data_IF_438566390206
#
_entry.id   IF_438566390206
#
_cell.length_a   1.000
_cell.length_b   1.000
_cell.length_c   1.000
_cell.angle_alpha   90.00
_cell.angle_beta   90.00
_cell.angle_gamma   90.00
#
_symmetry.space_group_name_H-M   'P 1'
#
loop_
_entity.id
_entity.type
_entity.pdbx_description
1 polymer ?
#
# COMPACT_ATOMS: atom_id res chain seq x y z
N UNK A 1 -14.50 -6.49 28.09
CA UNK A 1 -13.42 -5.76 28.82
C UNK A 1 -13.10 -4.32 28.01
N UNK A 2 -13.41 -2.99 28.20
CA UNK A 2 -12.65 -1.98 27.53
C UNK A 2 -11.46 -1.32 27.89
N UNK A 3 -10.45 -1.32 26.95
CA UNK A 3 -8.81 -1.40 27.57
C UNK A 3 -8.85 0.54 27.24
N UNK A 4 -8.08 1.00 28.17
CA UNK A 4 -8.12 2.29 27.80
C UNK A 4 -6.82 2.84 26.83
N UNK A 5 -6.83 3.62 25.67
CA UNK A 5 -5.58 3.62 24.45
C UNK A 5 -4.88 4.17 25.88
N UNK A 6 -5.11 5.39 26.40
CA UNK A 6 -3.54 6.13 26.80
C UNK A 6 -2.71 5.27 28.03
N UNK A 7 -3.59 4.44 28.00
CA UNK A 7 -2.26 3.48 28.60
C UNK A 7 -1.37 2.39 28.90
N UNK A 8 -1.84 2.56 26.88
CA UNK A 8 -0.95 1.66 25.99
C UNK A 8 0.28 2.01 25.92
N UNK A 9 1.19 1.45 25.49
CA UNK A 9 2.80 1.51 25.24
C UNK A 9 2.46 0.69 23.48
N UNK A 10 3.27 2.07 22.97
CA UNK A 10 3.77 0.99 21.56
C UNK A 10 5.15 1.12 21.23
N UNK A 11 5.87 -0.03 20.37
CA UNK A 11 6.68 -0.06 19.75
C UNK A 11 6.40 0.33 18.35
N UNK A 12 7.37 1.44 17.84
CA UNK A 12 7.29 1.68 16.47
C UNK A 12 8.19 1.07 15.38
N UNK A 13 7.92 0.32 14.67
CA UNK A 13 8.89 0.23 13.25
C UNK A 13 8.62 0.40 12.13
N UNK A 14 9.09 1.85 11.57
CA UNK A 14 9.00 2.37 10.55
C UNK A 14 8.76 1.22 9.11
N UNK A 15 8.05 1.07 8.69
CA UNK A 15 8.02 0.62 7.33
C UNK A 15 8.58 1.51 6.34
N UNK A 16 8.55 1.42 4.81
CA UNK A 16 8.78 2.27 3.83
C UNK A 16 7.70 3.28 3.57
N UNK A 17 6.35 2.41 3.54
CA UNK A 17 5.05 3.45 3.36
C UNK A 17 3.83 3.28 4.84
N UNK A 18 4.42 1.81 5.59
CA UNK A 18 3.36 1.54 6.35
C UNK A 18 4.43 1.91 7.92
N UNK A 19 3.38 1.87 9.08
CA UNK A 19 4.05 2.13 10.02
C UNK A 19 3.75 0.43 10.58
N UNK A 20 4.69 -0.10 11.11
CA UNK A 20 4.10 -1.41 12.10
C UNK A 20 4.32 -1.36 13.72
N UNK A 21 3.22 -1.52 13.96
CA UNK A 21 3.22 -1.27 15.11
C UNK A 21 2.87 -2.95 16.14
N UNK A 22 3.88 -2.56 17.70
CA UNK A 22 3.87 -3.52 18.70
C UNK A 22 3.32 -3.39 20.30
N UNK A 23 2.21 -3.74 20.09
CA UNK A 23 1.15 -2.97 21.38
C UNK A 23 1.28 -3.52 22.79
N UNK A 24 1.38 -3.06 23.80
CA UNK A 24 1.48 -3.48 24.82
C UNK A 24 0.29 -2.86 25.84
N UNK A 25 -0.83 -3.41 26.82
CA UNK A 25 -1.52 -2.45 27.71
C UNK A 25 -1.07 -3.30 29.45
N UNK A 26 -0.98 -2.38 29.99
CA UNK A 26 -0.73 -2.89 31.36
C UNK A 26 -1.50 -4.01 31.98
N UNK A 27 -3.19 -3.91 31.37
CA UNK A 27 -3.62 -5.06 31.40
C UNK A 27 -3.84 -6.36 30.17
N UNK A 28 -2.40 -6.56 30.18
CA UNK A 28 -1.96 -7.48 29.44
C UNK A 28 -0.86 -8.63 29.88
N UNK A 29 -0.85 -9.81 30.11
CA UNK A 29 0.30 -10.50 30.24
C UNK A 29 -0.17 -11.44 31.82
N UNK A 30 1.47 -11.95 31.59
CA UNK A 30 0.91 -13.32 32.74
C UNK A 30 0.55 -13.19 34.19
N UNK A 31 -0.02 -14.04 34.68
CA UNK A 31 -0.27 -13.97 36.67
C UNK A 31 0.92 -13.50 37.18
N UNK A 32 2.34 -14.38 36.59
CA UNK A 32 3.54 -13.36 37.50
C UNK A 32 3.68 -12.10 37.43
N UNK A 33 3.41 -11.47 36.87
CA UNK A 33 3.69 -10.44 36.36
C UNK A 33 2.50 -9.17 36.78
N UNK A 34 1.59 -9.97 37.33
CA UNK A 34 0.49 -9.23 37.49
C UNK A 34 -0.15 -8.57 39.21
N UNK A 35 1.05 -8.47 39.88
CA UNK A 35 1.32 -8.24 41.05
C UNK A 35 1.88 -7.23 40.66
N UNK A 36 2.90 -7.28 40.01
CA UNK A 36 4.19 -5.67 39.65
C UNK A 36 3.15 -4.78 38.90
N UNK A 37 2.37 -5.49 38.02
CA UNK A 37 1.84 -4.11 36.99
C UNK A 37 0.75 -3.47 38.01
N UNK A 38 -0.08 -4.52 38.98
CA UNK A 38 -0.83 -3.57 39.54
C UNK A 38 -0.50 -2.48 40.96
N UNK A 39 0.70 -2.83 41.26
CA UNK A 39 1.72 -1.73 42.19
C UNK A 39 2.13 -0.46 41.34
N UNK A 40 2.62 -0.88 39.81
CA UNK A 40 2.97 0.57 39.08
C UNK A 40 2.13 1.06 38.57
N UNK A 41 0.79 0.16 37.89
CA UNK A 41 -0.20 1.49 36.88
C UNK A 41 -1.43 1.30 37.50
N UNK A 42 -1.58 1.24 38.80
CA UNK A 42 -2.61 0.92 39.54
C UNK A 42 -4.03 0.61 39.41
N UNK A 43 -4.42 -0.37 38.04
CA UNK A 43 -5.38 -0.91 37.92
C UNK A 43 -5.81 -1.71 38.71
N UNK A 44 -7.08 -2.44 38.93
CA UNK A 44 -7.36 -3.64 39.40
C UNK A 44 -6.86 -4.58 37.76
N UNK A 45 -5.73 -5.21 38.35
CA UNK A 45 -5.56 -6.16 37.12
C UNK A 45 -6.34 -6.62 36.75
N UNK A 46 -6.55 -7.47 35.19
CA UNK A 46 -7.34 -8.15 34.48
C UNK A 46 -7.65 -9.11 35.39
N UNK A 47 -8.84 -9.78 35.40
CA UNK A 47 -9.12 -11.11 35.90
C UNK A 47 -7.60 -12.42 35.29
N UNK A 48 -7.16 -12.92 35.93
CA UNK A 48 -5.86 -13.78 35.65
C UNK A 48 -5.98 -14.21 34.51
N UNK A 49 -4.66 -14.03 33.60
CA UNK A 49 -4.58 -14.31 32.34
C UNK A 49 -5.06 -13.56 31.01
N UNK A 50 -5.43 -12.69 31.08
CA UNK A 50 -5.62 -11.53 30.02
C UNK A 50 -4.69 -11.53 29.18
N UNK A 51 -4.41 -12.10 28.50
CA UNK A 51 -3.36 -12.33 26.63
C UNK A 51 -3.54 -11.42 26.07
N UNK A 52 -2.19 -11.01 25.71
CA UNK A 52 -2.41 -10.01 24.76
C UNK A 52 -3.34 -10.44 23.66
N UNK A 53 -4.30 -9.40 22.47
CA UNK A 53 -5.37 -9.39 22.13
C UNK A 53 -5.26 -8.46 21.04
N UNK A 54 -4.79 -9.03 19.78
CA UNK A 54 -4.76 -8.38 18.40
C UNK A 54 -6.15 -7.27 17.90
N UNK A 55 -7.43 -8.63 18.44
CA UNK A 55 -8.82 -7.65 18.36
C UNK A 55 -8.69 -6.40 18.96
N UNK A 56 -8.70 -6.85 20.59
CA UNK A 56 -8.73 -5.75 21.41
C UNK A 56 -7.64 -4.39 20.85
N UNK A 57 -6.54 -4.65 20.46
CA UNK A 57 -5.29 -3.96 19.86
C UNK A 57 -5.71 -3.37 19.13
N UNK A 58 -6.70 -3.59 17.86
CA UNK A 58 -6.89 -2.66 17.12
C UNK A 58 -8.13 -1.53 17.33
N UNK A 59 -8.91 -2.59 18.34
CA UNK A 59 -9.82 -1.50 18.18
C UNK A 59 -9.42 0.12 19.41
N UNK A 60 -8.38 -0.08 20.45
CA UNK A 60 -7.90 0.77 20.85
C UNK A 60 -6.89 2.21 19.90
N UNK A 61 -6.48 1.76 19.09
CA UNK A 61 -5.48 2.28 18.14
C UNK A 61 -6.72 2.80 17.16
N UNK A 62 -7.87 2.70 16.92
CA UNK A 62 -9.17 2.91 16.18
C UNK A 62 -9.84 3.80 17.30
N UNK A 63 -10.10 4.01 18.16
CA UNK A 63 -10.35 4.82 18.97
C UNK A 63 -9.79 5.86 19.81
N UNK A 64 -8.16 5.71 19.38
CA UNK A 64 -7.39 6.55 20.02
C UNK A 64 -6.89 7.79 18.38
N UNK A 65 -6.51 6.59 17.47
CA UNK A 65 -6.41 7.35 16.01
C UNK A 65 -7.15 7.55 15.14
N UNK A 66 -8.53 7.10 15.14
CA UNK A 66 -9.76 7.14 14.26
C UNK A 66 -9.08 5.85 13.39
N UNK A 67 -10.56 5.19 12.93
CA UNK A 67 -10.17 4.05 12.28
C UNK A 67 -9.58 4.55 10.44
N UNK A 68 -9.71 5.87 9.99
CA UNK A 68 -9.21 6.03 8.50
C UNK A 68 -7.44 6.22 8.65
N UNK A 69 -7.00 6.67 10.11
CA UNK A 69 -5.45 7.06 10.07
C UNK A 69 -4.97 6.03 10.45
N UNK A 70 -5.55 4.91 11.32
CA UNK A 70 -5.06 3.55 11.16
C UNK A 70 -5.03 2.63 9.94
N UNK A 71 -6.37 2.60 9.08
CA UNK A 71 -6.44 2.12 7.92
C UNK A 71 -5.61 2.62 6.94
N UNK A 72 -4.96 3.85 7.01
CA UNK A 72 -4.12 4.74 6.31
C UNK A 72 -3.12 4.31 6.45
N UNK A 73 -2.31 4.39 7.39
CA UNK A 73 -0.62 4.28 8.23
C UNK A 73 -0.32 3.12 9.02
N UNK A 74 -1.11 1.98 9.45
CA UNK A 74 -0.79 1.79 10.45
C UNK A 74 -0.58 -0.34 9.66
N UNK A 75 -0.13 -0.67 9.12
CA UNK A 75 0.33 -1.79 8.35
C UNK A 75 0.02 -2.64 9.40
N UNK A 76 1.18 -3.72 9.85
CA UNK A 76 1.11 -4.64 11.20
C UNK A 76 0.71 -4.64 12.66
N UNK A 77 -0.51 -5.58 13.00
CA UNK A 77 -0.53 -5.11 14.39
C UNK A 77 0.23 -5.81 15.22
N UNK A 78 1.22 -5.96 16.05
CA UNK A 78 1.29 -7.14 16.96
C UNK A 78 0.84 -6.45 18.05
N UNK A 79 0.90 -7.47 18.93
CA UNK A 79 0.54 -7.43 20.27
C UNK A 79 1.73 -8.08 21.42
N UNK A 80 1.97 -7.61 22.68
CA UNK A 80 3.34 -8.72 23.16
C UNK A 80 2.41 -8.22 24.89
N UNK A 81 3.50 -9.46 25.72
CA UNK A 81 2.56 -9.21 27.36
C UNK A 81 4.10 -8.11 27.76
N UNK A 82 4.72 -8.04 27.51
CA UNK A 82 6.36 -7.35 28.19
C UNK A 82 6.15 -5.81 27.46
N UNK A 83 6.03 -5.03 28.82
CA UNK A 83 6.59 -3.56 27.74
C UNK A 83 7.69 -3.56 26.90
N UNK A 84 7.54 -2.49 25.89
CA UNK A 84 8.75 -2.11 24.97
C UNK A 84 9.55 -1.24 25.40
N UNK A 85 11.06 -1.49 25.75
CA UNK A 85 12.05 -0.87 26.36
C UNK A 85 11.74 0.66 25.41
N UNK A 86 11.40 1.01 24.12
CA UNK A 86 11.36 2.30 23.41
C UNK A 86 10.38 2.74 23.18
N UNK A 87 9.17 2.30 23.84
CA UNK A 87 7.27 2.90 23.33
C UNK A 87 6.98 4.11 23.58
N UNK A 88 5.95 4.21 22.75
CA UNK A 88 5.45 5.61 22.90
C UNK A 88 4.08 5.50 22.93
N UNK A 89 3.70 6.56 23.86
CA UNK A 89 2.52 6.37 23.91
C UNK A 89 1.30 6.57 22.51
N UNK A 90 0.26 6.76 23.25
CA UNK A 90 -0.78 6.76 21.80
C UNK A 90 -0.74 8.58 21.19
N UNK A 91 -0.57 9.55 22.03
CA UNK A 91 -0.42 10.33 21.36
C UNK A 91 0.86 10.99 20.70
N UNK A 92 1.42 10.17 21.11
CA UNK A 92 2.97 10.62 20.17
C UNK A 92 2.75 9.96 19.00
N UNK A 93 2.35 8.55 18.70
CA UNK A 93 2.05 7.92 17.81
C UNK A 93 1.14 8.64 16.73
N UNK A 94 -0.14 9.60 17.29
CA UNK A 94 -1.04 10.28 16.53
C UNK A 94 -0.30 11.30 15.26
N UNK A 95 1.21 12.08 16.90
CA UNK A 95 1.75 13.03 16.06
C UNK A 95 2.76 12.43 15.16
N UNK A 96 3.06 11.18 14.92
CA UNK A 96 4.00 11.09 14.05
C UNK A 96 3.10 10.43 12.97
N UNK A 97 1.80 9.76 12.78
CA UNK A 97 0.97 9.53 11.79
C UNK A 97 0.55 11.46 11.14
N UNK A 98 0.42 12.22 11.58
CA UNK A 98 -0.23 13.66 11.43
C UNK A 98 1.05 13.89 10.60
N UNK A 99 2.13 14.04 10.89
CA UNK A 99 3.47 14.56 10.51
C UNK A 99 3.83 13.36 9.05
N UNK A 100 3.23 12.19 9.20
CA UNK A 100 3.62 11.31 7.98
C UNK A 100 2.97 11.76 7.04
N UNK A 101 1.40 11.85 7.28
CA UNK A 101 0.38 12.36 6.36
C UNK A 101 0.77 14.04 5.79
N UNK A 102 1.22 14.60 6.27
CA UNK A 102 1.51 16.26 5.78
C UNK A 102 2.75 15.42 4.98
N UNK A 103 4.27 14.92 4.84
CA UNK A 103 4.90 14.84 4.74
C UNK A 103 4.57 14.06 3.40
N UNK A 104 3.68 13.62 3.20
CA UNK A 104 3.21 12.46 2.33
C UNK A 104 2.40 12.99 1.21
N UNK A 105 1.83 14.53 1.54
CA UNK A 105 0.76 15.12 0.90
C UNK A 105 1.57 16.04 0.29
N UNK A 106 1.39 16.27 -1.39
CA UNK A 106 1.35 17.50 -2.02
C UNK A 106 1.12 18.69 -1.79
N UNK A 107 1.47 19.48 -2.30
CA UNK A 107 1.09 21.01 -2.76
C UNK A 107 -0.42 21.39 -2.35
N UNK A 108 -1.13 20.58 -3.29
CA UNK A 108 -1.94 20.16 -3.49
C UNK A 108 -3.25 19.13 -3.30
N UNK A 109 -2.34 18.31 -2.26
CA UNK A 109 -3.26 17.72 -0.74
C UNK A 109 -3.44 16.38 -1.52
N UNK A 110 -2.53 16.21 -3.25
CA UNK A 110 -2.13 14.25 -3.97
C UNK A 110 -1.61 13.92 -2.84
N UNK A 111 -1.59 12.67 -2.67
CA UNK A 111 -0.28 11.59 -2.51
C UNK A 111 0.93 12.12 -3.19
N UNK A 112 2.04 12.30 -2.34
CA UNK A 112 3.45 12.06 -3.05
C UNK A 112 3.91 10.64 -3.26
N UNK A 113 4.44 11.18 -4.69
CA UNK A 113 5.37 9.47 -5.37
C UNK A 113 6.98 9.75 -4.19
N UNK A 114 6.46 8.55 -4.26
CA UNK A 114 7.98 8.30 -3.61
C UNK A 114 8.89 7.44 -4.25
N UNK A 115 10.37 7.25 -4.55
CA UNK A 115 11.48 6.30 -4.99
C UNK A 115 11.93 5.33 -4.14
N UNK A 116 11.92 4.59 -4.03
CA UNK A 116 12.53 3.38 -3.33
C UNK A 116 13.56 2.41 -4.71
N UNK A 117 14.80 2.47 -4.04
CA UNK A 117 15.83 1.23 -4.72
C UNK A 117 15.97 0.24 -3.87
N UNK A 118 16.20 -0.76 -4.80
CA UNK A 118 16.52 -2.07 -4.27
C UNK A 118 17.30 -3.01 -4.99
N UNK A 119 18.22 -3.87 -4.64
CA UNK A 119 19.35 -4.40 -5.31
C UNK A 119 19.27 -4.96 -6.54
N UNK A 120 18.07 -5.05 -7.41
CA UNK A 120 17.35 -5.62 -9.13
C UNK A 120 16.70 -4.45 -9.73
N UNK A 121 16.51 -3.56 -8.65
CA UNK A 121 15.77 -2.24 -9.85
C UNK A 121 15.16 -0.78 -8.61
N UNK A 122 14.29 -0.88 -9.18
CA UNK A 122 13.29 0.10 -8.23
C UNK A 122 12.13 0.42 -8.35
N UNK A 123 11.34 1.35 -7.26
CA UNK A 123 10.02 1.20 -7.43
C UNK A 123 9.37 2.62 -7.31
N UNK A 124 8.87 3.78 -8.01
CA UNK A 124 8.26 4.83 -7.51
C UNK A 124 7.06 4.33 -7.41
N UNK A 125 6.13 5.05 -6.26
CA UNK A 125 4.78 4.45 -5.46
C UNK A 125 4.38 5.82 -5.23
N UNK A 126 3.05 6.03 -4.71
CA UNK A 126 2.55 6.76 -3.98
C UNK A 126 2.53 6.36 -2.75
N UNK A 127 2.83 7.83 -1.69
CA UNK A 127 3.20 7.09 0.20
C UNK A 127 1.49 7.64 0.45
N UNK A 128 0.84 6.82 1.40
CA UNK A 128 1.02 6.02 1.50
C UNK A 128 0.13 5.42 0.51
N UNK A 129 0.84 3.76 -0.04
CA UNK A 129 0.43 2.97 -0.56
C UNK A 129 -0.69 1.87 0.37
N UNK A 130 -2.32 2.91 0.25
CA UNK A 130 -2.91 2.34 1.55
C UNK A 130 -4.57 2.93 0.57
N UNK A 131 -5.08 2.28 1.06
CA UNK A 131 -6.57 2.26 0.73
C UNK A 131 -7.89 3.65 0.52
N UNK A 132 -7.11 4.84 1.71
CA UNK A 132 -7.74 5.88 1.84
C UNK A 132 -7.27 6.61 0.57
N UNK A 133 -5.58 5.98 0.16
CA UNK A 133 -5.58 7.71 -1.04
C UNK A 133 -6.85 6.48 -2.71
N UNK A 134 -7.18 5.76 -2.78
CA UNK A 134 -8.17 5.21 -3.73
C UNK A 134 -9.17 4.07 -3.09
N UNK A 135 -10.08 4.93 -2.01
CA UNK A 135 -11.25 4.50 -1.83
C UNK A 135 -12.11 3.95 -1.97
N UNK A 136 -12.41 4.43 -3.59
CA UNK A 136 -13.35 3.56 -4.63
C UNK A 136 -12.90 2.28 -5.37
N UNK A 137 -11.67 2.53 -5.51
CA UNK A 137 -10.85 1.23 -6.50
C UNK A 137 -10.61 -0.14 -5.75
N UNK A 138 -10.86 -1.02 -6.15
CA UNK A 138 -10.95 -2.88 -5.59
C UNK A 138 -10.19 -3.60 -6.53
N UNK A 139 -10.39 -2.94 -7.83
CA UNK A 139 -9.23 -4.27 -8.36
C UNK A 139 -8.11 -3.89 -8.88
N UNK A 140 -7.06 -4.74 -8.48
CA UNK A 140 -5.51 -4.81 -8.92
C UNK A 140 -5.72 -5.03 -10.46
N UNK A 141 -4.68 -4.13 -11.02
CA UNK A 141 -4.18 -3.97 -12.23
C UNK A 141 -2.97 -4.15 -12.29
N UNK A 142 -2.57 -4.70 -13.92
CA UNK A 142 -0.69 -4.53 -14.05
C UNK A 142 -0.94 -4.93 -15.12
N UNK A 143 0.01 -3.94 -15.63
CA UNK A 143 0.94 -3.99 -16.79
C UNK A 143 2.47 -4.20 -16.81
N UNK A 144 2.85 -5.17 -17.15
CA UNK A 144 4.02 -5.65 -17.38
C UNK A 144 4.41 -5.36 -18.80
N UNK A 145 5.76 -4.86 -18.54
CA UNK A 145 6.41 -4.14 -19.68
C UNK A 145 7.75 -5.14 -20.10
N UNK A 146 8.02 -6.01 -20.94
CA UNK A 146 9.36 -6.76 -20.90
C UNK A 146 9.98 -6.05 -21.86
N UNK A 147 11.36 -5.73 -21.82
CA UNK A 147 12.18 -5.24 -22.70
C UNK A 147 13.08 -6.56 -23.63
N UNK A 148 12.73 -6.49 -25.14
CA UNK A 148 13.29 -7.72 -25.21
C UNK A 148 14.68 -6.47 -26.29
N UNK A 149 15.80 -6.99 -25.57
CA UNK A 149 17.40 -6.98 -25.82
C UNK A 149 17.79 -7.03 -27.48
N UNK A 150 17.02 -7.55 -28.31
CA UNK A 150 17.41 -7.72 -29.61
C UNK A 150 16.48 -6.94 -30.16
N UNK A 151 14.95 -6.61 -29.94
CA UNK A 151 14.43 -5.56 -30.31
C UNK A 151 14.35 -4.21 -30.39
N UNK A 152 15.61 -3.84 -29.09
CA UNK A 152 15.56 -2.73 -28.48
C UNK A 152 17.20 -2.47 -29.03
N UNK A 153 17.96 -3.55 -29.56
CA UNK A 153 19.29 -3.39 -29.77
C UNK A 153 19.90 -1.81 -30.04
N UNK A 154 19.27 -0.80 -30.69
CA UNK A 154 19.53 0.28 -31.63
C UNK A 154 19.26 1.36 -30.36
N UNK A 155 18.26 1.28 -29.22
CA UNK A 155 17.88 1.70 -28.65
C UNK A 155 18.80 1.75 -27.45
N UNK A 156 19.27 3.53 -27.04
CA UNK A 156 19.69 3.63 -25.35
C UNK A 156 18.80 3.64 -24.45
N UNK A 157 19.38 3.21 -23.04
CA UNK A 157 17.84 3.28 -21.68
C UNK A 157 17.71 4.51 -21.78
N UNK A 158 18.14 5.65 -21.79
CA UNK A 158 16.97 6.58 -21.97
C UNK A 158 15.91 6.46 -22.78
N UNK A 159 16.44 6.39 -24.02
CA UNK A 159 15.20 5.82 -24.80
C UNK A 159 14.07 4.67 -24.55
N UNK A 160 14.43 3.94 -23.99
CA UNK A 160 13.74 2.78 -23.37
C UNK A 160 13.10 3.22 -22.21
N UNK A 161 13.70 4.39 -21.26
CA UNK A 161 12.98 4.78 -20.25
C UNK A 161 11.44 6.04 -20.87
N UNK A 162 12.34 6.69 -22.26
CA UNK A 162 10.82 6.97 -22.61
C UNK A 162 9.70 6.67 -23.38
N UNK A 163 10.02 5.58 -23.99
CA UNK A 163 9.04 4.54 -24.26
C UNK A 163 7.96 4.03 -23.07
N UNK A 164 8.78 3.87 -22.21
CA UNK A 164 7.92 3.21 -20.98
C UNK A 164 6.83 4.55 -20.45
N UNK A 165 7.65 5.76 -20.07
CA UNK A 165 7.15 7.30 -19.94
C UNK A 165 5.93 7.16 -21.22
N UNK A 166 5.93 7.07 -22.17
CA UNK A 166 4.79 7.05 -23.12
C UNK A 166 3.54 5.83 -23.00
N UNK A 167 3.86 4.86 -22.60
CA UNK A 167 2.63 3.64 -21.93
C UNK A 167 2.42 4.20 -20.63
N UNK A 168 3.16 4.60 -20.08
CA UNK A 168 2.41 5.26 -18.64
C UNK A 168 1.41 6.29 -18.89
N UNK A 169 2.04 7.24 -19.26
CA UNK A 169 1.31 8.17 -19.54
C UNK A 169 -0.61 8.24 -20.31
N UNK A 170 -0.05 7.56 -21.39
CA UNK A 170 -1.84 6.79 -22.48
C UNK A 170 -2.36 5.86 -21.24
N UNK A 171 -1.38 5.28 -20.09
CA UNK A 171 -2.61 4.38 -19.28
C UNK A 171 -2.89 5.17 -17.84
N UNK A 172 -2.45 6.39 -17.56
CA UNK A 172 -2.85 7.22 -16.90
C UNK A 172 -4.30 7.92 -17.67
N UNK A 173 -3.84 8.45 -18.77
CA UNK A 173 -5.01 9.28 -19.67
C UNK A 173 -6.15 8.22 -19.94
N UNK A 174 -6.03 6.95 -20.15
CA UNK A 174 -7.06 6.02 -20.20
C UNK A 174 -7.69 6.21 -18.86
N UNK A 175 -7.01 6.24 -17.62
CA UNK A 175 -7.94 5.67 -16.79
C UNK A 175 -9.18 7.11 -16.39
N UNK A 176 -8.21 8.43 -16.61
CA UNK A 176 -8.52 9.35 -16.24
C UNK A 176 -9.50 10.34 -17.16
N UNK A 177 -10.23 9.87 -18.16
CA UNK A 177 -11.24 9.67 -19.72
C UNK A 177 -12.13 8.69 -18.75
N UNK A 178 -11.81 7.87 -18.13
CA UNK A 178 -12.89 6.90 -17.90
C UNK A 178 -13.20 7.21 -16.56
N UNK A 179 -12.64 7.43 -15.76
CA UNK A 179 -13.25 7.86 -14.64
C UNK A 179 -12.77 6.61 -13.83
N UNK A 180 -11.57 6.17 -13.80
CA UNK A 180 -11.90 4.16 -14.02
C UNK A 180 -11.28 3.89 -12.75
N UNK A 181 -10.31 4.77 -12.06
CA UNK A 181 -9.17 4.10 -11.26
C UNK A 181 -7.53 5.71 -11.46
N UNK A 182 -6.60 5.00 -10.92
CA UNK A 182 -5.18 5.55 -10.83
C UNK A 182 -4.34 4.20 -10.90
N UNK A 183 -2.74 4.82 -11.49
CA UNK A 183 -1.50 4.55 -11.46
C UNK A 183 -1.29 4.66 -9.59
N UNK A 184 -0.88 3.36 -8.95
CA UNK A 184 -0.36 3.93 -7.59
C UNK A 184 1.31 2.94 -7.59
N UNK A 185 1.87 2.30 -8.00
CA UNK A 185 3.10 1.78 -8.77
C UNK A 185 3.80 2.11 -9.93
N UNK A 186 4.92 2.07 -10.03
CA UNK A 186 5.71 1.80 -10.98
C UNK A 186 7.44 0.89 -10.61
N UNK A 187 7.08 -0.20 -11.24
CA UNK A 187 8.48 -1.07 -10.60
C UNK A 187 8.67 -1.53 -11.16
N UNK A 188 10.19 -1.14 -11.64
CA UNK A 188 11.53 -1.59 -12.70
C UNK A 188 12.15 -2.36 -12.21
N UNK A 189 12.50 -3.87 -12.52
CA UNK A 189 13.87 -4.79 -12.62
C UNK A 189 14.30 -4.69 -13.40
N UNK A 190 15.73 -4.93 -13.05
CA UNK A 190 16.86 -5.02 -13.70
C UNK A 190 16.63 -6.48 -14.41
N UNK A 191 16.88 -6.40 -15.73
CA UNK A 191 17.42 -8.08 -16.11
C UNK A 191 18.51 -8.57 -15.45
N UNK A 192 18.79 -10.20 -15.01
CA UNK A 192 19.80 -10.78 -14.56
C UNK A 192 20.70 -11.26 -15.99
N UNK A 193 21.37 -10.47 -16.49
CA UNK A 193 21.96 -10.31 -18.14
C UNK A 193 23.22 -9.62 -18.26
N UNK A 194 24.11 -9.74 -19.41
CA UNK A 194 24.97 -8.89 -19.99
C UNK A 194 24.43 -7.78 -20.54
N UNK A 195 24.91 -6.54 -20.11
CA UNK A 195 24.33 -4.95 -20.67
C UNK A 195 24.71 -5.00 -21.97
N UNK A 196 24.00 -4.72 -22.63
CA UNK A 196 24.13 -4.56 -24.64
C UNK A 196 23.88 -2.85 -24.81
N UNK A 197 24.84 -2.65 -25.31
CA UNK A 197 24.54 -0.98 -25.60
C UNK A 197 24.27 -0.12 -24.07
N UNK A 198 24.65 -0.41 -23.52
CA UNK A 198 24.29 0.37 -22.37
C UNK A 198 22.92 0.57 -22.00
N UNK A 199 22.18 -0.91 -22.26
CA UNK A 199 20.96 -1.36 -22.07
C UNK A 199 21.12 -2.18 -21.27
N UNK A 200 20.24 -2.46 -20.20
CA UNK A 200 19.64 -3.76 -19.27
C UNK A 200 18.43 -3.88 -19.84
N UNK A 201 18.15 -5.22 -20.19
CA UNK A 201 16.92 -5.77 -20.35
C UNK A 201 16.22 -5.41 -18.74
N UNK A 202 15.19 -5.90 -18.96
CA UNK A 202 14.57 -5.77 -17.85
C UNK A 202 12.62 -5.65 -17.67
N UNK A 203 12.13 -6.16 -16.76
CA UNK A 203 10.26 -5.50 -16.91
C UNK A 203 10.08 -4.32 -16.17
N UNK A 204 9.58 -3.36 -16.49
CA UNK A 204 8.63 -2.73 -15.63
C UNK A 204 7.10 -2.72 -15.79
N UNK A 205 6.74 -2.86 -14.41
CA UNK A 205 5.41 -2.79 -14.01
C UNK A 205 4.65 -2.06 -13.57
N UNK A 206 3.14 -1.40 -14.43
CA UNK A 206 2.56 -0.70 -13.64
C UNK A 206 1.63 -0.64 -13.48
N UNK A 207 1.18 -0.40 -11.84
CA UNK A 207 0.08 -1.19 -11.31
C UNK A 207 -0.79 -0.04 -11.10
N UNK A 208 -2.19 -0.57 -11.12
CA UNK A 208 -2.90 0.14 -11.15
C UNK A 208 -4.14 -0.30 -10.27
N UNK A 209 -4.93 0.63 -9.55
CA UNK A 209 -5.96 0.17 -8.74
C UNK A 209 -7.50 0.69 -9.33
N UNK A 210 -8.60 -0.06 -10.12
CA UNK A 210 -9.80 0.35 -10.74
C UNK A 210 -10.93 0.23 -9.70
N UNK A 211 -11.78 0.63 -10.06
CA UNK A 211 -12.97 0.88 -9.42
C UNK A 211 -14.53 -0.18 -10.50
N UNK A 212 -14.66 -1.16 -9.82
CA UNK A 212 -15.31 -2.08 -9.97
C UNK A 212 -16.75 -1.40 -10.08
N UNK A 213 -17.03 -0.38 -9.98
CA UNK A 213 -18.77 0.31 -10.15
C UNK A 213 -18.14 1.04 -11.78
N UNK A 214 -17.05 1.18 -12.33
CA UNK A 214 -17.15 1.46 -12.85
C UNK A 214 -17.85 0.45 -14.27
N UNK A 215 -18.14 1.06 -15.73
CA UNK A 215 -18.89 -0.28 -16.41
C UNK A 215 -17.49 -0.28 -17.31
N UNK A 216 -17.26 -1.96 -17.27
CA UNK A 216 -16.36 -2.73 -18.14
C UNK A 216 -15.25 -2.59 -17.29
N UNK A 217 -14.77 -2.38 -15.80
CA UNK A 217 -13.93 -2.86 -15.11
C UNK A 217 -14.17 -4.34 -14.02
N UNK A 218 -15.34 -4.90 -13.98
CA UNK A 218 -15.55 -5.94 -12.64
C UNK A 218 -15.65 -6.76 -13.88
N UNK A 219 -15.33 -7.24 -15.28
CA UNK A 219 -14.73 -8.15 -16.32
C UNK A 219 -16.70 -8.46 -16.49
N UNK A 220 -17.77 -7.87 -15.91
CA UNK A 220 -18.82 -7.80 -16.63
C UNK A 220 -19.15 -7.85 -18.53
N UNK A 221 -19.08 -9.08 -18.89
CA UNK A 221 -18.85 -9.04 -20.36
C UNK A 221 -20.53 -7.84 -20.75
N UNK A 222 -19.58 -6.40 -21.48
CA UNK A 222 -20.70 -5.60 -22.28
C UNK A 222 -21.40 -5.94 -23.28
N UNK A 223 -22.61 -6.02 -23.10
CA UNK A 223 -23.26 -6.97 -24.30
C UNK A 223 -23.00 -6.01 -25.54
N UNK A 224 -22.39 -5.16 -25.25
CA UNK A 224 -21.76 -4.21 -26.90
C UNK A 224 -20.28 -4.73 -27.15
N UNK A 225 -19.63 -5.36 -26.26
CA UNK A 225 -17.96 -6.27 -26.48
C UNK A 225 -16.72 -5.06 -26.59
N UNK A 226 -17.07 -3.74 -27.20
CA UNK A 226 -16.05 -2.90 -27.35
C UNK A 226 -15.59 -2.12 -26.65
N UNK A 227 -16.50 -1.82 -25.09
CA UNK A 227 -15.91 -0.45 -24.55
C UNK A 227 -15.60 -0.60 -23.39
N UNK A 228 -15.57 -1.85 -22.45
CA UNK A 228 -14.51 -2.50 -21.41
C UNK A 228 -13.28 -1.36 -21.24
N UNK A 229 -12.92 -0.87 -20.03
CA UNK A 229 -11.96 0.24 -19.73
C UNK A 229 -10.67 -1.22 -19.94
N UNK A 230 -10.70 -2.42 -18.92
CA UNK A 230 -10.11 -3.55 -19.13
C UNK A 230 -9.28 -3.26 -20.61
N UNK A 231 -10.14 -3.67 -21.78
CA UNK A 231 -9.70 -3.56 -23.27
C UNK A 231 -9.05 -2.04 -23.41
N UNK A 232 -9.17 -1.06 -23.24
CA UNK A 232 -8.88 0.07 -23.57
C UNK A 232 -7.14 0.02 -22.60
N UNK A 233 -7.22 -0.58 -21.65
CA UNK A 233 -6.03 -0.40 -21.10
C UNK A 233 -5.04 -1.64 -21.37
N UNK A 234 -5.79 -2.92 -22.11
CA UNK A 234 -5.20 -4.22 -23.13
C UNK A 234 -4.40 -3.00 -24.36
N UNK A 235 -5.37 -2.33 -24.96
CA UNK A 235 -4.89 -1.79 -26.43
C UNK A 235 -3.75 -0.73 -25.91
N UNK A 236 -3.41 -0.24 -24.61
CA UNK A 236 -2.30 0.75 -24.46
C UNK A 236 -1.57 0.20 -24.57
N UNK A 237 -1.52 -1.67 -23.26
CA UNK A 237 -0.49 -1.96 -23.47
C UNK A 237 0.29 -2.27 -24.60
N UNK A 238 -0.74 -3.24 -25.75
CA UNK A 238 -0.34 -3.36 -26.57
C UNK A 238 0.35 -2.34 -27.51
N UNK A 239 0.59 -1.16 -27.27
CA UNK A 239 1.41 -0.42 -28.37
C UNK A 239 2.86 -0.63 -28.12
N UNK A 240 3.29 -1.55 -27.02
CA UNK A 240 4.67 -1.70 -26.50
C UNK A 240 4.72 -2.63 -28.01
N UNK A 241 6.05 -2.20 -28.30
CA UNK A 241 6.50 -2.39 -29.51
C UNK A 241 8.22 -2.85 -29.45
N UNK A 242 8.93 -2.77 -28.03
CA UNK A 242 10.57 -3.06 -27.82
C UNK A 242 10.21 -4.54 -26.94
N UNK A 243 9.22 -5.20 -27.00
CA UNK A 243 9.58 -6.37 -26.28
C UNK A 243 8.11 -6.73 -26.16
N UNK A 244 7.92 -7.44 -25.17
CA UNK A 244 6.60 -8.07 -25.14
C UNK A 244 5.57 -7.77 -23.99
N UNK A 245 4.56 -7.23 -23.76
CA UNK A 245 2.89 -6.54 -23.08
C UNK A 245 2.55 -8.18 -22.26
N UNK A 246 2.49 -7.75 -21.21
CA UNK A 246 1.42 -8.36 -20.33
C UNK A 246 0.23 -7.64 -19.37
N UNK A 247 -0.91 -8.03 -19.46
CA UNK A 247 -1.94 -7.10 -18.72
C UNK A 247 -2.68 -8.66 -18.28
N UNK A 248 -2.68 -8.37 -16.74
CA UNK A 248 -3.44 -8.69 -16.37
C UNK A 248 -4.43 -8.25 -14.65
N UNK A 249 -5.71 -8.81 -14.78
CA UNK A 249 -6.28 -8.01 -13.64
C UNK A 249 -7.10 -8.85 -12.73
N UNK A 250 -7.52 -8.45 -11.33
CA UNK A 250 -7.83 -9.53 -9.94
C UNK A 250 -8.47 -8.22 -9.27
N UNK A 251 -9.56 -9.02 -8.85
CA UNK A 251 -10.16 -8.29 -7.55
C UNK A 251 -9.05 -8.26 -6.40
N UNK A 252 -8.86 -7.12 -5.55
CA UNK A 252 -8.04 -7.56 -4.54
C UNK A 252 -9.01 -7.40 -3.09
N UNK A 253 -9.05 -8.87 -2.51
CA UNK A 253 -10.27 -9.00 -0.78
C UNK A 253 -9.90 -8.26 -0.12
N UNK A 254 -8.47 -7.86 -0.10
CA UNK A 254 -7.77 -6.75 0.44
C UNK A 254 -8.54 -5.31 0.69
N UNK A 255 -8.48 -4.96 -0.62
CA UNK A 255 -9.13 -3.66 -1.15
C UNK A 255 -10.75 -3.42 -0.79
N UNK A 256 -11.00 -4.49 -1.64
CA UNK A 256 -12.48 -5.05 -1.17
C UNK A 256 -13.47 -4.61 -0.05
N UNK A 257 -12.69 -5.27 0.79
CA UNK A 257 -12.98 -5.30 2.42
C UNK A 257 -13.13 -4.10 3.03
N UNK A 258 -13.03 -2.71 2.09
CA UNK A 258 -13.23 -1.81 2.81
C UNK A 258 -14.10 -0.49 1.97
N UNK A 259 -14.65 -1.36 0.97
CA UNK A 259 -16.10 -0.91 0.64
C UNK A 259 -17.47 0.03 1.18
N UNK A 260 -16.93 -0.15 2.80
CA UNK A 260 -18.12 0.31 3.68
C UNK A 260 -17.42 1.44 3.91
N UNK A 261 -16.46 1.88 3.96
CA UNK A 261 -15.74 3.44 4.22
C UNK A 261 -16.51 4.74 3.07
N UNK A 262 -17.18 4.18 2.02
CA UNK A 262 -17.72 5.10 0.65
C UNK A 262 -19.21 5.44 1.37
N UNK A 263 -19.26 5.98 2.67
CA UNK A 263 -20.54 5.91 2.80
C UNK A 263 -20.15 7.46 3.52
#
# INVERSE_FOLDING_TARGET
MRYDPSACRVSVRAGHSLVHVTLWHPNWGSAATAALRSALFGGEGPAEGAAPDVDAARVMLDEALGTEQVATWIGDVEVTDTAPTDAIGMDELADLLDRRATEASGPDGEPEWATVTFDDGSARTVVPLARAVAPSCDVHAVVALEVDLVASSDLTAAQIDECVLMVQDALADALAENAAGRIVAVVTTDATGPVVNGGTGGTTAVHMYLDSDVPGVDGAVDPDGDRSVLNTLRAVASTWDIGDSEFDAQPDPTWDAVHYLRA
#
